data_IF_362114091172
#
_entry.id   IF_362114091172
#
_cell.length_a   1.000
_cell.length_b   1.000
_cell.length_c   1.000
_cell.angle_alpha   90.00
_cell.angle_beta   90.00
_cell.angle_gamma   90.00
#
_symmetry.space_group_name_H-M   'P 1'
#
loop_
_entity.id
_entity.type
_entity.pdbx_description
1 polymer ?
#
# COMPACT_ATOMS: atom_id res chain seq x y z
N UNK A 1 -1.69 -5.77 16.74
CA UNK A 1 -2.07 -4.45 16.69
C UNK A 1 -3.42 -4.03 16.80
N UNK A 2 -4.08 -2.22 16.71
CA UNK A 2 -5.47 -2.17 16.78
C UNK A 2 -5.57 -0.99 15.38
N UNK A 3 -6.93 -1.81 14.85
CA UNK A 3 -7.34 -0.16 13.83
C UNK A 3 -7.63 0.88 14.98
N UNK A 4 -7.23 2.65 14.70
CA UNK A 4 -7.59 3.51 14.67
C UNK A 4 -8.08 4.36 14.16
N UNK A 5 -9.16 5.15 14.20
CA UNK A 5 -10.25 6.07 13.17
C UNK A 5 -9.54 7.42 14.01
N UNK A 6 -9.47 9.12 13.25
CA UNK A 6 -9.14 9.57 13.89
C UNK A 6 -11.14 10.29 14.32
N UNK A 7 -11.49 10.55 16.01
CA UNK A 7 -12.84 10.28 16.50
C UNK A 7 -13.41 11.92 15.52
N UNK A 8 -14.74 11.53 14.68
CA UNK A 8 -15.30 12.38 14.42
C UNK A 8 -15.14 12.97 12.87
N UNK A 9 -14.25 11.87 12.08
CA UNK A 9 -13.83 12.30 10.66
C UNK A 9 -13.88 10.77 9.63
N UNK A 10 -13.88 9.89 10.59
CA UNK A 10 -13.72 8.69 9.33
C UNK A 10 -13.80 7.34 10.16
N UNK A 11 -14.95 6.60 9.85
CA UNK A 11 -15.68 5.66 9.78
C UNK A 11 -14.51 4.20 10.25
N UNK A 12 -14.52 3.17 11.34
CA UNK A 12 -13.61 2.59 11.55
C UNK A 12 -13.65 1.95 10.05
N UNK A 13 -12.49 0.83 9.30
CA UNK A 13 -12.50 0.10 8.12
C UNK A 13 -13.42 -0.31 8.22
N UNK A 14 -14.16 -0.95 7.38
CA UNK A 14 -15.53 -1.94 6.95
C UNK A 14 -14.66 -3.09 6.32
N UNK A 15 -14.93 -4.79 7.23
CA UNK A 15 -14.56 -5.65 6.26
C UNK A 15 -15.15 -5.88 4.83
N UNK A 16 -14.03 -6.39 3.50
CA UNK A 16 -14.38 -6.53 2.77
C UNK A 16 -14.27 -8.13 2.24
N UNK A 17 -14.34 -8.24 0.63
CA UNK A 17 -14.51 -9.51 0.19
C UNK A 17 -13.05 -10.49 0.57
N UNK A 18 -12.99 -11.45 0.63
CA UNK A 18 -11.55 -12.64 0.67
C UNK A 18 -10.93 -12.05 -0.60
N UNK A 19 -9.96 -12.02 -0.82
CA UNK A 19 -9.25 -11.85 -2.01
C UNK A 19 -8.37 -13.21 -2.17
N UNK A 20 -8.48 -13.59 -3.00
CA UNK A 20 -7.21 -15.02 -3.85
C UNK A 20 -6.50 -14.73 -4.77
N UNK A 21 -5.34 -14.90 -4.48
CA UNK A 21 -4.51 -15.12 -5.66
C UNK A 21 -3.86 -16.64 -5.34
N UNK A 22 -3.61 -17.06 -6.58
CA UNK A 22 -3.09 -18.57 -6.54
C UNK A 22 -1.65 -18.61 -6.34
N UNK A 23 -0.96 -19.49 -5.28
CA UNK A 23 0.02 -19.41 -4.48
C UNK A 23 0.55 -18.99 -3.47
N UNK A 24 -0.15 -17.91 -3.33
CA UNK A 24 -0.13 -16.63 -2.04
C UNK A 24 -1.08 -17.54 -0.40
N UNK A 25 -0.21 -17.40 -0.01
CA UNK A 25 -0.65 -18.45 1.24
C UNK A 25 -1.30 -17.76 2.43
N UNK A 26 -1.03 -16.46 2.49
CA UNK A 26 -1.68 -15.47 3.30
C UNK A 26 -3.43 -15.26 2.78
N UNK A 27 -4.69 -15.55 4.13
CA UNK A 27 -6.02 -15.46 3.70
C UNK A 27 -6.70 -15.19 4.72
N UNK A 28 -8.28 -14.19 4.74
CA UNK A 28 -8.54 -13.72 5.47
C UNK A 28 -10.01 -12.61 4.38
N UNK A 29 -10.20 -11.90 5.38
CA UNK A 29 -10.66 -10.96 5.22
C UNK A 29 -10.34 -9.52 4.56
N UNK A 30 -10.63 -8.58 3.61
CA UNK A 30 -9.92 -7.49 3.68
C UNK A 30 -10.72 -6.43 3.80
N UNK A 31 -9.90 -5.45 3.77
CA UNK A 31 -10.46 -3.88 4.22
C UNK A 31 -10.99 -3.39 3.11
N UNK A 32 -11.90 -2.46 3.28
CA UNK A 32 -12.82 -2.00 1.90
C UNK A 32 -11.62 -0.15 1.80
N UNK A 33 -11.70 -0.28 0.85
CA UNK A 33 -11.19 1.32 0.27
C UNK A 33 -12.25 1.94 -0.86
N UNK A 34 -12.68 3.01 -0.22
CA UNK A 34 -13.56 3.51 -0.99
C UNK A 34 -15.18 3.22 -0.24
N UNK A 35 -15.93 3.63 -1.14
CA UNK A 35 -17.17 3.64 -0.53
C UNK A 35 -18.15 4.45 0.35
N UNK A 36 -17.51 6.00 0.51
CA UNK A 36 -17.96 7.13 0.79
C UNK A 36 -19.22 7.27 0.94
N UNK A 37 -20.19 8.17 1.76
CA UNK A 37 -21.38 8.54 1.23
C UNK A 37 -21.18 10.14 0.25
N UNK A 38 -22.06 9.90 -0.45
CA UNK A 38 -21.71 10.87 -1.48
C UNK A 38 -21.76 12.32 -0.66
N UNK A 39 -20.83 13.50 -1.06
CA UNK A 39 -20.88 14.49 -0.47
C UNK A 39 -19.76 14.50 0.65
N UNK A 40 -19.27 13.72 1.43
CA UNK A 40 -18.29 13.27 2.20
C UNK A 40 -16.99 14.56 1.60
N UNK A 41 -16.33 15.03 2.03
CA UNK A 41 -15.74 16.07 1.86
C UNK A 41 -13.85 15.14 2.19
N UNK A 42 -12.82 15.06 1.29
CA UNK A 42 -11.71 14.69 1.82
C UNK A 42 -11.37 12.74 1.92
N UNK A 43 -10.17 12.66 1.70
CA UNK A 43 -9.35 11.62 2.00
C UNK A 43 -9.30 10.98 3.78
N UNK A 44 -10.18 9.79 4.21
CA UNK A 44 -9.84 9.45 5.06
C UNK A 44 -8.69 8.34 5.91
N UNK A 45 -8.56 8.32 7.19
CA UNK A 45 -7.40 7.43 7.11
C UNK A 45 -8.16 6.38 8.42
N UNK A 46 -7.83 5.44 7.93
CA UNK A 46 -7.33 3.98 9.05
C UNK A 46 -6.14 4.06 9.79
N UNK A 47 -5.91 3.50 10.26
CA UNK A 47 -4.23 3.28 11.25
C UNK A 47 -4.15 2.09 11.51
N UNK A 48 -3.25 1.28 11.46
CA UNK A 48 -2.57 -0.08 12.33
C UNK A 48 -1.41 0.46 12.43
N UNK A 49 -1.94 -0.20 14.08
CA UNK A 49 -0.63 0.29 14.65
C UNK A 49 0.14 -1.02 14.94
N UNK A 50 1.58 -0.87 14.21
CA UNK A 50 2.70 -1.90 15.12
C UNK A 50 2.89 -2.14 15.90
N UNK A 51 2.56 -2.93 16.94
CA UNK A 51 2.70 -2.96 18.48
C UNK A 51 3.31 -4.03 18.87
N UNK A 52 4.07 -4.56 18.27
CA UNK A 52 5.02 -5.37 18.37
C UNK A 52 6.75 -5.18 19.54
N UNK A 53 6.65 -4.10 19.25
CA UNK A 53 7.72 -3.77 20.23
C UNK A 53 9.07 -3.68 18.95
N UNK A 54 8.94 -4.04 18.02
CA UNK A 54 9.99 -4.38 16.82
C UNK A 54 10.40 -3.15 15.96
N UNK A 55 10.89 -2.41 15.71
CA UNK A 55 12.01 -1.15 15.13
C UNK A 55 12.36 -2.05 13.69
N UNK A 56 11.12 -1.46 12.90
CA UNK A 56 11.33 -1.33 11.10
C UNK A 56 12.13 0.01 10.73
N UNK A 57 13.06 0.14 10.76
CA UNK A 57 14.04 1.31 10.58
C UNK A 57 15.49 1.33 9.89
N UNK A 58 15.66 -0.31 10.10
CA UNK A 58 17.13 -0.57 9.41
C UNK A 58 16.97 -1.82 8.61
N UNK A 59 18.21 -2.14 7.59
CA UNK A 59 17.98 -3.06 7.02
C UNK A 59 17.23 -2.91 5.85
N UNK A 60 16.52 -4.09 5.43
CA UNK A 60 15.52 -4.32 4.18
C UNK A 60 14.35 -5.07 4.73
N UNK A 61 13.06 -4.57 4.19
CA UNK A 61 11.41 -4.92 4.62
C UNK A 61 10.80 -5.47 3.67
N UNK A 62 10.00 -6.23 3.69
CA UNK A 62 9.06 -6.56 3.04
C UNK A 62 7.75 -6.28 3.18
N UNK A 63 6.77 -5.76 2.56
CA UNK A 63 5.34 -5.64 2.98
C UNK A 63 4.48 -5.81 1.78
N UNK A 64 4.29 -7.50 1.96
CA UNK A 64 2.98 -8.26 0.67
C UNK A 64 1.84 -8.17 0.88
N UNK A 65 0.65 -7.15 0.37
CA UNK A 65 -0.25 -7.41 0.31
C UNK A 65 -1.16 -7.89 -1.04
N UNK A 66 -2.65 -8.40 -0.94
CA UNK A 66 -3.39 -8.42 -1.96
C UNK A 66 -4.38 -6.90 -2.11
N UNK A 67 -4.93 -6.70 -3.52
CA UNK A 67 -5.50 -6.08 -3.98
C UNK A 67 -6.57 -6.09 -5.04
N UNK A 68 -7.58 -5.68 -4.71
CA UNK A 68 -8.72 -5.34 -6.05
C UNK A 68 -8.96 -4.24 -6.09
N UNK A 69 -9.52 -3.23 -7.17
CA UNK A 69 -9.89 -2.52 -7.32
C UNK A 69 -11.40 -2.60 -8.62
N UNK A 70 -11.97 -2.38 -8.40
CA UNK A 70 -13.71 -2.48 -9.08
C UNK A 70 -14.15 -1.14 -9.81
N UNK A 71 -13.74 0.59 -8.73
CA UNK A 71 -13.93 1.30 -9.25
C UNK A 71 -12.47 2.16 -8.89
N UNK A 72 -12.27 3.50 -9.37
CA UNK A 72 -11.09 4.37 -9.49
C UNK A 72 -11.36 5.38 -10.03
N UNK A 73 -11.61 6.54 -8.65
CA UNK A 73 -11.75 8.16 -9.30
C UNK A 73 -10.90 8.08 -10.05
N UNK A 74 -11.75 9.32 -11.44
CA UNK A 74 -10.60 9.61 -11.87
C UNK A 74 -9.48 10.79 -11.67
N UNK A 75 -8.65 10.50 -12.83
CA UNK A 75 -6.92 10.97 -12.72
C UNK A 75 -6.27 11.11 -11.52
N UNK A 76 -5.08 10.21 -12.29
CA UNK A 76 -3.83 10.64 -11.61
C UNK A 76 -3.55 9.30 -10.32
N UNK A 77 -2.58 9.19 -10.06
CA UNK A 77 -2.07 8.63 -8.58
C UNK A 77 -2.44 8.81 -7.75
N UNK A 78 -3.15 7.92 -6.69
CA UNK A 78 -3.82 8.38 -5.36
C UNK A 78 -3.28 7.14 -5.01
N UNK A 79 -2.78 7.54 -3.61
CA UNK A 79 -2.57 6.87 -2.61
C UNK A 79 -2.89 5.78 -1.88
N UNK A 80 -3.34 4.70 -1.37
CA UNK A 80 -4.27 3.70 -0.71
C UNK A 80 -3.56 3.38 0.56
N UNK A 81 -2.33 2.84 0.76
CA UNK A 81 -1.18 2.75 1.96
C UNK A 81 -0.84 2.83 1.76
N UNK A 82 -0.12 3.59 3.56
CA UNK A 82 1.36 4.59 3.69
C UNK A 82 1.91 3.70 4.64
N UNK A 83 2.84 3.74 4.91
CA UNK A 83 3.78 2.91 6.00
C UNK A 83 4.44 4.28 6.81
N UNK A 84 3.76 4.20 8.04
CA UNK A 84 4.00 5.50 8.83
C UNK A 84 5.02 5.47 9.38
N UNK A 85 5.63 6.17 9.99
CA UNK A 85 7.04 6.40 11.35
C UNK A 85 6.10 6.95 12.27
N UNK A 86 4.52 7.38 12.37
CA UNK A 86 4.54 7.69 13.45
C UNK A 86 2.80 6.41 13.74
N UNK A 87 2.53 6.63 15.00
CA UNK A 87 2.03 5.59 15.66
C UNK A 87 0.23 5.98 14.94
N UNK A 88 0.03 7.36 14.94
CA UNK A 88 -0.95 8.00 14.60
C UNK A 88 -1.09 8.26 13.31
N UNK A 89 -0.18 8.05 11.96
CA UNK A 89 -0.36 7.88 11.10
C UNK A 89 -0.31 9.58 10.29
N UNK A 90 0.15 9.85 9.42
CA UNK A 90 0.32 11.12 8.72
C UNK A 90 1.97 11.36 8.39
N UNK A 91 2.54 10.52 9.01
CA UNK A 91 4.14 9.98 8.50
C UNK A 91 4.63 9.48 7.47
N UNK A 92 4.15 9.67 7.05
CA UNK A 92 4.65 8.55 5.51
C UNK A 92 5.59 8.51 5.27
N UNK A 93 6.29 7.45 5.29
CA UNK A 93 7.74 7.14 4.40
C UNK A 93 7.91 6.49 3.21
N UNK A 94 6.86 5.99 3.12
CA UNK A 94 6.35 4.87 1.75
C UNK A 94 5.06 4.90 1.12
N UNK A 95 4.67 5.15 0.22
CA UNK A 95 3.23 4.84 -0.23
C UNK A 95 3.19 4.05 -1.63
N UNK A 96 1.94 3.06 -1.12
CA UNK A 96 1.61 2.47 -2.72
C UNK A 96 0.47 3.22 -3.29
N UNK A 97 0.48 3.36 -4.66
CA UNK A 97 -0.56 4.58 -5.26
C UNK A 97 -1.24 3.34 -6.05
N UNK A 98 -2.70 4.13 -6.86
CA UNK A 98 -2.87 3.24 -7.86
C UNK A 98 -3.58 4.60 -8.71
N UNK A 99 -3.84 4.39 -10.14
CA UNK A 99 -4.35 5.26 -11.13
C UNK A 99 -4.85 4.31 -11.95
N UNK A 100 -6.06 4.70 -12.52
CA UNK A 100 -7.04 4.40 -13.78
C UNK A 100 -6.41 4.26 -14.86
N UNK A 101 -6.14 3.27 -15.89
CA UNK A 101 -5.42 3.60 -16.82
C UNK A 101 -6.72 3.17 -18.45
N UNK A 102 -6.52 3.91 -19.28
CA UNK A 102 -8.11 3.90 -19.66
C UNK A 102 -9.74 3.22 -19.12
N UNK A 103 -10.52 2.20 -19.87
CA UNK A 103 -11.48 1.34 -19.14
C UNK A 103 -11.01 0.15 -18.65
N UNK A 104 -10.12 -0.65 -18.50
CA UNK A 104 -10.14 -1.60 -18.09
C UNK A 104 -8.57 -2.13 -17.65
N UNK A 105 -7.83 -0.92 -17.12
CA UNK A 105 -6.23 -1.20 -16.99
C UNK A 105 -5.97 -0.59 -15.89
N UNK A 106 -4.99 -0.29 -14.77
CA UNK A 106 -4.89 0.44 -13.82
C UNK A 106 -3.06 0.42 -13.69
N UNK A 107 -2.55 1.42 -13.24
CA UNK A 107 -1.20 1.21 -12.98
C UNK A 107 -1.35 1.53 -11.60
N UNK A 108 -0.46 0.58 -11.22
CA UNK A 108 0.28 0.70 -9.56
C UNK A 108 1.51 1.96 -9.92
N UNK A 109 2.13 2.19 -8.57
CA UNK A 109 3.19 3.37 -7.86
C UNK A 109 3.65 2.70 -6.46
N UNK A 110 4.65 3.65 -6.51
CA UNK A 110 5.65 3.98 -4.85
C UNK A 110 5.93 5.37 -4.87
N UNK A 111 6.25 5.50 -3.39
CA UNK A 111 7.16 6.74 -3.28
C UNK A 111 8.07 6.10 -2.41
N UNK A 112 8.92 6.77 -2.10
CA UNK A 112 10.16 6.96 -0.83
C UNK A 112 10.08 8.66 -0.80
N UNK A 113 9.19 8.94 1.01
CA UNK A 113 8.91 10.34 0.40
C UNK A 113 7.91 10.98 -0.32
N UNK A 114 8.63 12.16 -1.01
CA UNK A 114 7.96 13.01 -1.98
C UNK A 114 9.03 12.25 -3.73
N UNK A 115 9.40 11.44 -3.48
CA UNK A 115 9.89 10.70 -4.56
C UNK A 115 8.96 9.70 -5.13
N UNK A 116 8.08 9.67 -6.47
CA UNK A 116 7.47 8.71 -6.24
C UNK A 116 8.17 8.03 -7.99
N UNK A 117 7.85 7.01 -8.01
CA UNK A 117 7.48 6.09 -9.19
C UNK A 117 6.46 5.28 -9.67
N UNK A 118 6.53 4.96 -10.73
CA UNK A 118 4.99 4.49 -11.45
C UNK A 118 5.40 3.51 -12.25
N UNK A 119 4.87 2.38 -12.52
CA UNK A 119 5.12 1.16 -13.40
C UNK A 119 4.49 1.82 -14.40
N UNK A 120 5.16 0.98 -15.43
CA UNK A 120 5.47 1.10 -16.74
C UNK A 120 4.67 0.24 -17.68
N UNK A 121 4.41 -0.56 -17.35
CA UNK A 121 2.72 -1.47 -17.28
C UNK A 121 1.59 -1.38 -16.52
N UNK A 122 0.45 -1.54 -17.52
CA UNK A 122 -0.99 -1.95 -16.78
C UNK A 122 -1.26 -3.15 -16.64
N UNK A 123 -2.24 -3.03 -15.98
CA UNK A 123 -2.70 -4.32 -14.97
C UNK A 123 -4.31 -4.39 -15.14
N UNK A 124 -4.65 -5.44 -15.26
CA UNK A 124 -6.22 -5.67 -15.53
C UNK A 124 -6.93 -4.90 -14.27
N UNK A 125 -8.10 -4.36 -14.51
CA UNK A 125 -8.77 -3.93 -13.81
C UNK A 125 -9.88 -5.29 -13.22
N UNK A 126 -10.65 -4.49 -11.82
CA UNK A 126 -11.23 -5.63 -11.25
C UNK A 126 -10.78 -6.88 -11.01
N UNK A 127 -9.18 -6.87 -10.63
CA UNK A 127 -8.71 -8.45 -10.64
C UNK A 127 -7.93 -7.96 -9.32
N UNK A 128 -7.79 -9.68 -8.84
CA UNK A 128 -6.60 -9.40 -7.42
C UNK A 128 -5.25 -9.45 -8.09
N UNK A 129 -4.59 -9.03 -7.36
CA UNK A 129 -3.42 -8.47 -7.71
C UNK A 129 -2.09 -8.08 -6.53
N UNK A 130 -1.03 -9.20 -6.50
CA UNK A 130 -0.09 -9.16 -5.33
C UNK A 130 0.87 -7.91 -5.06
N UNK A 131 0.72 -7.53 -4.40
CA UNK A 131 1.61 -6.24 -4.60
C UNK A 131 2.76 -6.71 -3.54
N UNK A 132 4.09 -6.91 -3.67
CA UNK A 132 5.29 -6.88 -2.18
C UNK A 132 6.09 -5.50 -2.48
N UNK A 133 6.02 -4.58 -1.30
CA UNK A 133 6.55 -3.40 -1.46
C UNK A 133 8.12 -3.59 -0.47
N UNK A 134 8.98 -3.57 -1.08
CA UNK A 134 10.63 -3.61 -0.49
C UNK A 134 11.31 -1.79 -0.24
N UNK A 135 11.25 -2.25 1.25
CA UNK A 135 12.10 -0.88 1.95
C UNK A 135 13.51 -1.46 2.16
N UNK A 136 14.80 -0.96 1.34
CA UNK A 136 15.79 -0.88 1.21
C UNK A 136 16.34 0.39 1.90
N UNK A 137 16.70 0.18 3.16
CA UNK A 137 17.19 1.84 4.11
C UNK A 137 18.90 1.59 4.07
N UNK A 138 19.68 0.67 3.23
CA UNK A 138 20.94 0.95 3.38
C UNK A 138 20.98 1.46 2.18
N UNK A 139 20.18 1.45 0.87
CA UNK A 139 20.37 1.56 -0.96
C UNK A 139 19.31 2.89 -0.87
N UNK A 140 18.20 3.65 0.29
CA UNK A 140 17.67 4.36 0.34
C UNK A 140 16.49 4.05 -1.11
N UNK A 141 16.02 2.63 -1.47
CA UNK A 141 15.40 2.42 -2.18
C UNK A 141 13.86 2.02 -1.76
N UNK A 142 13.08 2.57 -2.60
CA UNK A 142 11.33 1.66 -2.29
C UNK A 142 11.23 1.14 -3.69
N UNK A 143 11.05 0.04 -3.51
CA UNK A 143 10.85 -1.01 -4.64
C UNK A 143 9.17 -1.84 -4.72
N UNK A 144 8.67 -1.42 -5.52
CA UNK A 144 7.23 -2.25 -5.53
C UNK A 144 7.46 -3.64 -6.62
N UNK A 145 6.86 -4.38 -6.16
CA UNK A 145 6.46 -5.58 -7.47
C UNK A 145 5.20 -5.82 -7.45
N UNK A 146 4.80 -5.77 -8.71
CA UNK A 146 3.41 -6.66 -8.65
C UNK A 146 2.97 -7.51 -9.74
N UNK A 147 2.34 -8.29 -9.12
CA UNK A 147 2.25 -9.60 -9.61
C UNK A 147 3.81 -10.37 -9.84
N UNK A 148 4.28 -10.62 -8.97
CA UNK A 148 5.72 -11.23 -9.05
C UNK A 148 5.59 -12.51 -8.82
N UNK A 149 6.62 -13.45 -9.92
CA UNK A 149 6.52 -15.02 -9.78
C UNK A 149 6.99 -15.33 -8.18
N UNK A 150 6.21 -16.44 -7.14
CA UNK A 150 6.20 -16.81 -6.25
C UNK A 150 7.25 -17.98 -6.23
N UNK A 151 8.46 -17.31 -5.82
CA UNK A 151 9.78 -18.57 -5.76
C UNK A 151 10.12 -17.61 -4.40
N UNK A 152 11.28 -18.50 -4.30
CA UNK A 152 11.94 -18.52 -3.21
C UNK A 152 13.30 -17.49 -3.06
N UNK A 153 13.43 -16.95 -4.30
CA UNK A 153 14.44 -15.60 -4.67
C UNK A 153 13.84 -14.51 -5.41
N UNK A 154 14.30 -13.41 -4.55
CA UNK A 154 13.49 -12.04 -4.96
C UNK A 154 13.93 -11.70 -6.88
N UNK A 155 12.70 -11.22 -7.26
CA UNK A 155 12.94 -10.93 -8.42
C UNK A 155 13.75 -9.64 -9.02
N UNK A 156 14.76 -9.97 -10.01
CA UNK A 156 15.69 -9.48 -10.25
C UNK A 156 15.34 -8.02 -10.44
N UNK A 157 14.07 -7.68 -11.26
CA UNK A 157 13.67 -6.35 -11.28
C UNK A 157 12.14 -6.34 -10.65
N UNK A 158 12.17 -4.82 -10.35
CA UNK A 158 11.00 -4.25 -9.50
C UNK A 158 10.19 -3.77 -10.69
N UNK A 159 8.76 -3.80 -10.26
CA UNK A 159 8.23 -3.01 -11.36
C UNK A 159 8.06 -1.51 -11.68
N UNK A 160 8.34 -1.01 -10.29
CA UNK A 160 8.73 0.54 -10.39
C UNK A 160 9.55 0.40 -8.65
N UNK A 161 10.67 1.21 -8.68
CA UNK A 161 11.66 2.03 -7.62
C UNK A 161 11.43 3.74 -7.30
N UNK A 162 11.18 3.92 -6.39
CA UNK A 162 11.57 5.24 -5.81
C UNK A 162 13.04 5.49 -4.95
N UNK A 163 13.90 5.94 -5.55
CA UNK A 163 14.96 6.31 -5.04
C UNK A 163 15.08 7.56 -4.22
N UNK A 164 15.96 7.48 -2.64
CA UNK A 164 16.23 8.65 -2.51
C UNK A 164 16.61 9.71 -2.55
N UNK A 165 17.08 10.64 -2.58
CA UNK A 165 17.91 12.01 -2.58
C UNK A 165 18.18 12.51 -1.29
N UNK A 166 18.92 13.57 -1.34
CA UNK A 166 19.61 14.32 -0.21
C UNK A 166 17.94 15.07 0.60
N UNK A 167 17.20 15.06 0.57
CA UNK A 167 16.19 15.44 0.71
C UNK A 167 15.31 14.56 1.24
N UNK A 168 14.97 13.70 0.63
CA UNK A 168 14.50 12.50 0.84
C UNK A 168 14.97 10.88 0.78
N UNK A 169 14.67 11.26 2.70
CA UNK A 169 15.92 9.53 3.04
C UNK A 169 15.20 9.06 3.80
N UNK A 170 15.29 7.57 4.01
CA UNK A 170 14.12 6.80 4.96
C UNK A 170 15.69 7.00 6.58
N UNK A 171 15.42 7.48 7.14
CA UNK A 171 15.53 7.68 8.59
C UNK A 171 15.02 7.24 9.68
N UNK A 172 13.74 6.80 9.84
CA UNK A 172 12.90 6.28 10.81
C UNK A 172 12.09 5.52 10.78
N UNK A 173 11.99 4.58 11.66
CA UNK A 173 10.83 3.68 11.78
C UNK A 173 9.82 3.61 11.28
N UNK A 174 9.52 2.39 10.18
CA UNK A 174 8.19 2.05 10.37
C UNK A 174 7.15 1.60 11.57
N UNK A 175 6.27 2.17 11.86
CA UNK A 175 5.41 2.10 13.18
C UNK A 175 3.98 2.09 12.74
N UNK A 176 3.11 2.23 11.83
CA UNK A 176 2.14 1.87 11.20
C UNK A 176 1.89 1.91 10.10
N UNK A 177 0.40 1.05 9.62
CA UNK A 177 0.24 1.29 7.77
C UNK A 177 -0.88 1.92 8.18
N UNK A 178 -1.13 2.84 7.41
CA UNK A 178 -1.80 3.87 6.97
C UNK A 178 -2.95 3.81 5.40
N UNK A 179 -3.87 3.49 5.74
CA UNK A 179 -5.28 2.97 4.70
C UNK A 179 -6.15 4.61 4.40
N UNK A 180 -5.55 4.87 3.43
CA UNK A 180 -6.55 6.21 2.45
C UNK A 180 -7.70 5.77 2.01
N UNK A 181 -9.31 5.86 2.29
CA UNK A 181 -10.15 5.47 2.14
C UNK A 181 -10.69 6.82 1.14
N UNK A 182 -10.51 6.51 0.07
CA UNK A 182 -11.05 7.61 -1.13
C UNK A 182 -12.29 7.77 -1.37
N UNK A 183 -13.05 9.16 -1.49
CA UNK A 183 -13.87 8.99 -2.32
C UNK A 183 -13.81 8.69 -3.85
N UNK A 184 -15.57 8.32 -4.15
CA UNK A 184 -15.14 7.56 -5.93
C UNK A 184 -14.22 6.03 -5.91
N UNK A 185 -13.66 5.64 -4.78
CA UNK A 185 -12.80 4.26 -5.30
C UNK A 185 -13.59 3.50 -4.46
N UNK A 186 -14.17 2.32 -5.44
CA UNK A 186 -14.41 0.74 -5.00
C UNK A 186 -13.03 -0.35 -5.08
N UNK A 187 -12.60 -0.82 -3.57
CA UNK A 187 -11.72 -1.98 -3.35
C UNK A 187 -11.20 -2.03 -2.53
N UNK A 188 -10.46 -2.96 -2.59
CA UNK A 188 -10.20 -3.90 -1.34
C UNK A 188 -8.65 -4.20 -1.19
N UNK A 189 -8.19 -4.08 0.02
CA UNK A 189 -6.80 -4.21 0.31
C UNK A 189 -6.43 -5.27 1.25
N UNK A 190 -5.88 -6.34 1.17
CA UNK A 190 -5.64 -7.22 2.53
C UNK A 190 -4.59 -8.13 2.33
N UNK A 191 -4.61 -9.37 3.26
CA UNK A 191 -3.93 -10.42 3.41
C UNK A 191 -2.52 -10.23 3.51
N UNK A 192 -2.01 -9.18 4.70
CA UNK A 192 -0.70 -8.71 4.80
C UNK A 192 0.38 -9.50 5.50
N UNK A 193 1.37 -9.62 4.61
CA UNK A 193 2.60 -10.06 5.77
C UNK A 193 3.44 -8.98 5.59
N UNK A 194 4.33 -9.05 6.66
CA UNK A 194 5.48 -8.22 7.01
C UNK A 194 6.79 -9.18 7.06
N UNK A 195 7.50 -9.23 6.68
CA UNK A 195 9.03 -9.64 6.85
C UNK A 195 10.10 -9.18 6.56
N UNK A 196 11.48 -9.90 6.89
CA UNK A 196 12.70 -9.10 6.32
C UNK A 196 13.43 -9.79 4.87
N UNK A 197 12.67 -10.91 4.76
CA UNK A 197 13.19 -12.03 3.83
C UNK A 197 12.26 -11.84 2.76
N UNK A 198 12.64 -11.88 1.20
CA UNK A 198 11.48 -12.07 0.05
C UNK A 198 10.67 -14.03 0.36
#
# INVERSE_FOLDING_TARGET
GAFSSKPNTNPSPTIGKELVYEGYAEKGPSINIGGYPAGTKGARFSIYSMTDGKQYGRGTFYLSCLVNFSKLGANGMADFLGLSASYVGGSNRANIYVAREGSDRIRFGTSLLKVKAETTMAYDYDKTHLLVLKLDYANQKVSLFVDPELSAEEPAEASCIAEGDAENVLKHAIRALSFRNRSGFIGNVGNFRWCNSW
#
